data_IF_448035531086
#
_entry.id   IF_448035531086
#
_cell.length_a   1.000
_cell.length_b   1.000
_cell.length_c   1.000
_cell.angle_alpha   90.00
_cell.angle_beta   90.00
_cell.angle_gamma   90.00
#
_symmetry.space_group_name_H-M   'P 1'
#
loop_
_entity.id
_entity.type
_entity.pdbx_description
1 polymer ?
#
# COMPACT_ATOMS: atom_id res chain seq x y z
N UNK A 1 -12.01 -6.57 8.83
CA UNK A 1 -11.91 -6.60 7.26
C UNK A 1 -12.38 -5.40 6.71
N UNK A 2 -11.59 -4.46 6.33
CA UNK A 2 -12.25 -2.81 6.30
C UNK A 2 -11.75 -2.75 4.30
N UNK A 3 -12.20 -1.70 3.14
CA UNK A 3 -12.02 -1.54 2.54
C UNK A 3 -12.06 0.13 2.39
N UNK A 4 -10.84 0.64 1.67
CA UNK A 4 -10.87 2.29 1.71
C UNK A 4 -10.27 2.43 0.30
N UNK A 5 -10.44 3.72 -0.05
CA UNK A 5 -9.61 4.43 -1.14
C UNK A 5 -8.50 5.12 -0.88
N UNK A 6 -7.04 4.64 -1.50
CA UNK A 6 -6.14 5.45 -0.71
C UNK A 6 -5.66 6.03 -2.10
N UNK A 7 -5.34 7.45 -1.89
CA UNK A 7 -4.85 8.35 -3.19
C UNK A 7 -3.97 9.28 -3.31
N UNK A 8 -2.63 8.89 -2.07
CA UNK A 8 -1.56 10.15 -2.03
C UNK A 8 -1.59 10.87 -3.23
N UNK A 9 -0.85 12.48 -2.83
CA UNK A 9 -0.94 13.31 -3.67
C UNK A 9 1.07 14.31 -2.99
N UNK A 10 1.93 13.75 -4.23
CA UNK A 10 3.24 14.40 -3.79
C UNK A 10 4.07 13.25 -2.44
N UNK A 11 3.39 12.99 -1.45
CA UNK A 11 3.93 12.32 -0.40
C UNK A 11 3.38 11.07 0.16
N UNK A 12 3.71 9.79 0.43
CA UNK A 12 2.55 8.98 1.46
C UNK A 12 3.08 9.47 2.53
N UNK A 13 1.94 9.31 3.48
CA UNK A 13 1.74 9.82 4.65
C UNK A 13 1.34 8.57 5.72
N UNK A 14 1.39 7.63 4.95
CA UNK A 14 0.95 6.41 6.04
C UNK A 14 2.13 6.12 6.89
N UNK A 15 1.45 5.53 8.23
CA UNK A 15 2.23 5.04 9.28
C UNK A 15 2.32 3.47 9.37
N UNK A 16 2.90 2.37 10.09
CA UNK A 16 2.52 0.95 10.22
C UNK A 16 1.55 1.07 10.78
N UNK A 17 0.57 -0.31 9.90
CA UNK A 17 -0.82 -0.60 10.85
C UNK A 17 -0.65 -1.84 11.60
N UNK A 18 -1.70 -1.99 12.67
CA UNK A 18 -1.82 -3.37 13.26
C UNK A 18 -2.52 -4.61 12.52
N UNK A 19 -2.72 -4.15 11.32
CA UNK A 19 -3.42 -5.31 10.25
C UNK A 19 -2.85 -5.46 9.28
N UNK A 20 -2.98 -6.76 8.71
CA UNK A 20 -2.28 -7.27 7.29
C UNK A 20 -2.98 -6.07 6.24
N UNK A 21 -2.33 -6.20 4.76
CA UNK A 21 -3.13 -4.90 4.36
C UNK A 21 -2.92 -5.22 2.67
N UNK A 22 -4.00 -5.03 1.72
CA UNK A 22 -3.68 -5.52 0.59
C UNK A 22 -3.97 -4.70 -0.13
N UNK A 23 -2.87 -4.03 -0.80
CA UNK A 23 -3.63 -2.74 -2.06
C UNK A 23 -3.62 -3.28 -3.49
N UNK A 24 -4.78 -2.65 -4.02
CA UNK A 24 -5.00 -2.86 -5.28
C UNK A 24 -4.77 -1.48 -6.15
N UNK A 25 -4.13 -1.52 -7.11
CA UNK A 25 -3.73 -0.64 -7.86
C UNK A 25 -4.78 -0.21 -8.89
N UNK A 26 -5.37 0.93 -9.01
CA UNK A 26 -6.52 1.01 -9.87
C UNK A 26 -5.32 2.46 -10.64
N UNK A 27 -4.61 3.65 -10.12
CA UNK A 27 -4.01 3.95 -11.67
C UNK A 27 -2.51 4.36 -11.05
N UNK A 28 -1.81 5.18 -11.44
CA UNK A 28 -0.60 5.64 -11.61
C UNK A 28 1.03 4.51 -11.27
N UNK A 29 1.73 4.70 -11.49
CA UNK A 29 2.87 3.79 -11.21
C UNK A 29 4.06 4.54 -10.29
N UNK A 30 4.83 3.59 -9.77
CA UNK A 30 6.19 4.08 -9.10
C UNK A 30 7.07 3.00 -7.97
N UNK A 31 7.67 3.20 -6.87
CA UNK A 31 7.89 2.46 -6.20
C UNK A 31 7.55 1.91 -4.58
N UNK A 32 7.22 0.77 -4.71
CA UNK A 32 6.54 0.23 -3.23
C UNK A 32 8.18 -0.36 -2.53
N UNK A 33 8.00 0.39 -1.56
CA UNK A 33 9.26 0.14 -0.54
C UNK A 33 8.38 -1.08 0.56
N UNK A 34 8.54 -2.08 0.95
CA UNK A 34 7.77 -3.10 1.79
C UNK A 34 8.94 -3.80 2.77
N UNK A 35 9.49 -3.38 3.63
CA UNK A 35 10.32 -3.70 4.46
C UNK A 35 11.59 -3.68 4.15
N UNK A 36 12.47 -4.45 3.71
CA UNK A 36 14.20 -4.05 3.42
C UNK A 36 13.58 -4.70 1.53
N UNK A 37 12.42 -4.56 1.07
CA UNK A 37 12.56 -4.89 -0.63
C UNK A 37 12.04 -3.73 -0.92
N UNK A 38 11.97 -3.64 -2.16
CA UNK A 38 11.94 -2.87 -3.30
C UNK A 38 11.33 -3.01 -4.51
N UNK A 39 9.99 -2.52 -5.03
CA UNK A 39 9.27 -3.23 -6.20
C UNK A 39 8.86 -2.16 -6.87
N UNK A 40 8.77 -2.10 -8.65
CA UNK A 40 8.22 -1.61 -9.19
C UNK A 40 6.62 -1.77 -8.98
N UNK A 41 5.44 -1.13 -9.46
CA UNK A 41 4.14 -1.21 -9.17
C UNK A 41 3.75 -0.41 -10.31
N UNK A 42 2.20 -0.92 -10.73
CA UNK A 42 1.31 -0.50 -11.71
C UNK A 42 -0.02 -0.57 -11.60
N UNK A 43 -0.63 -0.32 -12.81
CA UNK A 43 -2.39 -0.66 -12.42
C UNK A 43 -2.44 -2.44 -12.90
N UNK A 44 -3.32 -2.77 -12.02
CA UNK A 44 -3.39 -3.70 -11.95
C UNK A 44 -2.66 -4.74 -10.87
N UNK A 45 -1.69 -4.38 -9.73
CA UNK A 45 -1.02 -4.98 -9.11
C UNK A 45 -1.42 -4.84 -8.04
N UNK A 46 -1.33 -6.39 -7.55
CA UNK A 46 -1.68 -6.46 -6.18
C UNK A 46 -0.38 -6.20 -5.33
N UNK A 47 -0.70 -5.36 -4.13
CA UNK A 47 0.65 -5.47 -3.27
C UNK A 47 0.43 -6.09 -1.58
N UNK A 48 0.88 -6.97 -1.26
CA UNK A 48 0.30 -7.47 0.15
C UNK A 48 1.71 -6.82 1.78
N UNK A 49 0.86 -6.70 2.58
CA UNK A 49 1.93 -5.87 3.82
C UNK A 49 1.66 -6.66 4.79
N UNK A 50 2.49 -6.94 5.73
CA UNK A 50 2.19 -7.54 6.67
C UNK A 50 2.10 -7.19 7.77
N UNK A 51 1.02 -7.15 8.85
CA UNK A 51 1.01 -6.15 9.92
C UNK A 51 2.42 -5.71 10.46
N UNK A 52 2.27 -4.53 11.09
CA UNK A 52 3.31 -3.75 11.30
C UNK A 52 4.96 -4.02 11.04
N UNK A 53 4.82 -4.22 9.12
CA UNK A 53 5.89 -3.56 8.36
C UNK A 53 5.64 -2.44 8.11
N UNK A 54 6.74 -1.79 8.25
CA UNK A 54 7.18 -0.75 7.45
C UNK A 54 6.76 -0.63 6.39
N UNK A 55 6.21 0.11 5.38
CA UNK A 55 6.18 0.18 3.81
C UNK A 55 5.61 1.69 3.52
N UNK A 56 6.17 1.92 2.36
CA UNK A 56 5.56 3.37 1.42
C UNK A 56 5.77 3.00 -0.14
N UNK A 57 4.78 3.95 -0.48
CA UNK A 57 4.81 4.65 -1.76
C UNK A 57 6.08 5.08 -2.36
N UNK A 58 6.75 5.33 -3.30
CA UNK A 58 8.07 6.44 -3.48
C UNK A 58 7.57 7.29 -4.97
N UNK A 59 8.28 7.75 -5.43
CA UNK A 59 8.45 8.61 -6.90
C UNK A 59 7.00 8.03 -8.09
N UNK A 60 6.40 8.32 -7.19
CA UNK A 60 4.99 7.77 -7.95
C UNK A 60 3.87 8.64 -8.66
N UNK A 61 3.73 8.17 -9.58
CA UNK A 61 2.43 9.73 -10.69
C UNK A 61 1.84 10.27 -10.20
N UNK A 62 1.60 11.61 -10.35
CA UNK A 62 0.40 12.39 -9.48
C UNK A 62 -1.02 11.79 -9.61
N UNK A 63 -1.74 10.90 -10.09
CA UNK A 63 -2.91 10.28 -10.53
C UNK A 63 -2.91 8.69 -9.71
N UNK A 64 -1.76 8.71 -8.94
CA UNK A 64 -2.09 7.20 -8.02
C UNK A 64 -3.54 7.33 -7.59
N UNK A 65 -3.89 6.16 -7.19
CA UNK A 65 -5.28 5.45 -7.06
C UNK A 65 -5.35 3.88 -6.72
N UNK A 66 -5.71 3.67 -5.41
CA UNK A 66 -5.87 2.02 -5.46
C UNK A 66 -6.62 2.43 -4.16
N UNK A 67 -7.20 0.66 -4.07
CA UNK A 67 -7.88 -0.06 -2.54
C UNK A 67 -7.16 -0.12 -1.95
N UNK A 68 -7.16 -0.18 -0.65
CA UNK A 68 -6.90 -0.57 0.34
C UNK A 68 -7.50 -1.38 1.19
N UNK A 69 -6.96 -2.70 1.60
CA UNK A 69 -7.96 -3.86 2.21
C UNK A 69 -7.21 -4.07 3.79
N UNK A 70 -8.28 -3.60 4.91
CA UNK A 70 -7.21 -4.05 5.81
C UNK A 70 -8.04 -5.30 6.32
N UNK A 71 -6.71 -6.28 6.66
CA UNK A 71 -7.75 -8.04 6.71
C UNK A 71 -6.72 -8.69 8.15
N UNK A 72 -7.44 -9.24 8.42
CA UNK A 72 -7.56 -10.24 9.18
C UNK A 72 -7.85 -9.07 11.36
N UNK A 73 -6.96 -9.85 12.37
CA UNK A 73 -7.35 -9.05 13.59
C UNK A 73 -5.69 -8.46 13.84
N UNK A 74 -5.91 -7.81 14.96
CA UNK A 74 -4.55 -7.13 15.64
C UNK A 74 -3.40 -8.27 15.22
N UNK A 75 -2.47 -8.05 14.78
CA UNK A 75 -1.18 -8.74 14.49
C UNK A 75 -0.97 -9.25 12.86
N UNK A 76 -2.37 -9.28 11.97
CA UNK A 76 -1.98 -9.78 10.78
C UNK A 76 -2.99 -11.38 11.40
N UNK A 77 -3.37 -12.23 9.94
CA UNK A 77 -3.73 -13.59 9.86
C UNK A 77 -2.43 -14.44 10.58
#
# INVERSE_FOLDING_TARGET
MRLLVYAPRGEDLQTPHDQDEIYVIQTGSGWFVNGDDRHEFGPGDALFVHAGVEHRFEEFTDDLSMWVVFWGPDGGE
#
